data_IF_943224560477
#
_entry.id   IF_943224560477
#
_cell.length_a   1.000
_cell.length_b   1.000
_cell.length_c   1.000
_cell.angle_alpha   90.00
_cell.angle_beta   90.00
_cell.angle_gamma   90.00
#
_symmetry.space_group_name_H-M   'P 1'
#
loop_
_entity.id
_entity.type
_entity.pdbx_description
1 polymer ?
#
# COMPACT_ATOMS: atom_id res chain seq x y z
N UNK A 1 10.25 -13.44 0.84
CA UNK A 1 10.07 -12.67 -0.25
C UNK A 1 11.57 -11.80 -0.10
N UNK A 2 11.74 -11.15 -1.91
CA UNK A 2 12.77 -10.61 -2.01
C UNK A 2 12.64 -9.14 -1.88
N UNK A 3 13.51 -8.48 -2.39
CA UNK A 3 13.24 -6.86 -1.97
C UNK A 3 12.59 -6.65 -3.41
N UNK A 4 12.42 -6.94 -4.96
CA UNK A 4 11.35 -6.61 -5.88
C UNK A 4 10.32 -7.27 -5.77
N UNK A 5 9.87 -8.54 -4.97
CA UNK A 5 8.59 -8.74 -4.74
C UNK A 5 8.20 -7.72 -3.68
N UNK A 6 8.73 -7.75 -2.99
CA UNK A 6 8.35 -6.28 -1.97
C UNK A 6 7.76 -5.51 -2.79
N UNK A 7 8.22 -4.45 -3.44
CA UNK A 7 8.31 -3.87 -4.15
C UNK A 7 7.11 -3.58 -5.41
N UNK A 8 6.85 -4.93 -5.85
CA UNK A 8 5.81 -5.36 -6.83
C UNK A 8 4.53 -5.41 -5.90
N UNK A 9 4.41 -6.06 -4.83
CA UNK A 9 3.45 -6.03 -3.76
C UNK A 9 2.96 -4.62 -3.59
N UNK A 10 3.59 -3.99 -2.84
CA UNK A 10 3.17 -2.42 -2.30
C UNK A 10 3.01 -1.65 -3.75
N UNK A 11 3.11 -1.91 -4.56
CA UNK A 11 2.79 -1.52 -5.95
C UNK A 11 1.44 -1.86 -6.27
N UNK A 12 1.21 -3.14 -6.20
CA UNK A 12 -0.52 -3.84 -6.61
C UNK A 12 -1.32 -2.88 -5.57
N UNK A 13 -0.85 -2.78 -4.26
CA UNK A 13 -1.37 -2.47 -3.14
C UNK A 13 -1.71 -1.15 -3.69
N UNK A 14 -1.02 -0.49 -4.09
CA UNK A 14 -1.00 1.13 -4.12
C UNK A 14 -2.34 1.08 -5.61
N UNK A 15 -2.27 0.25 -6.55
CA UNK A 15 -3.04 0.09 -7.74
C UNK A 15 -4.70 -0.58 -7.51
N UNK A 16 -4.78 -0.92 -6.52
CA UNK A 16 -5.68 -1.36 -5.61
C UNK A 16 -6.57 -1.10 -4.85
N UNK A 17 -5.83 -0.12 -4.36
CA UNK A 17 -6.21 1.02 -3.65
C UNK A 17 -7.08 2.00 -4.39
N UNK A 18 -6.24 2.78 -5.39
CA UNK A 18 -6.61 3.56 -6.69
C UNK A 18 -8.26 3.31 -7.31
N UNK A 19 -8.19 1.88 -7.50
CA UNK A 19 -9.36 0.98 -7.79
C UNK A 19 -10.53 1.19 -6.65
N UNK A 20 -10.28 0.92 -5.54
CA UNK A 20 -11.43 1.14 -4.36
C UNK A 20 -11.67 2.42 -4.24
N UNK A 21 -10.72 3.47 -4.63
CA UNK A 21 -11.28 4.74 -4.33
C UNK A 21 -12.10 5.05 -5.77
N UNK A 22 -11.34 5.20 -6.95
CA UNK A 22 -12.42 4.92 -7.88
C UNK A 22 -13.65 4.50 -8.25
N UNK A 23 -14.11 3.14 -7.58
CA UNK A 23 -14.75 2.49 -7.64
C UNK A 23 -16.04 2.81 -6.42
N UNK A 24 -15.72 3.76 -5.64
CA UNK A 24 -16.41 4.02 -4.19
C UNK A 24 -17.20 5.72 -4.82
N UNK A 25 -16.60 6.11 -6.19
CA UNK A 25 -16.82 7.39 -6.35
C UNK A 25 -17.96 7.23 -7.68
N UNK A 26 -17.88 6.08 -8.41
CA UNK A 26 -18.47 5.64 -9.47
C UNK A 26 -19.54 4.74 -9.05
N UNK A 27 -19.89 4.62 -7.31
CA UNK A 27 -21.02 3.99 -6.56
C UNK A 27 -21.01 2.78 -7.54
N UNK A 28 -19.80 1.67 -7.64
CA UNK A 28 -20.08 0.22 -7.75
C UNK A 28 -19.25 -0.24 -7.01
N UNK A 29 -20.19 -0.59 -5.95
CA UNK A 29 -20.37 -1.31 -4.53
C UNK A 29 -19.47 -2.51 -4.76
N UNK A 30 -19.65 -3.99 -5.41
CA UNK A 30 -19.61 -5.04 -5.68
C UNK A 30 -17.92 -4.97 -6.38
N UNK A 31 -17.66 -4.10 -7.13
CA UNK A 31 -16.19 -4.09 -7.09
C UNK A 31 -15.23 -3.03 -6.87
N UNK A 32 -15.81 -2.20 -6.00
CA UNK A 32 -14.88 -1.84 -4.53
C UNK A 32 -15.03 -3.17 -3.37
N UNK A 33 -15.73 -3.79 -3.37
CA UNK A 33 -15.45 -4.62 -2.47
C UNK A 33 -14.72 -5.77 -2.87
N UNK A 34 -14.55 -6.14 -4.18
CA UNK A 34 -13.67 -7.41 -4.43
C UNK A 34 -12.24 -6.71 -4.47
N UNK A 35 -11.63 -5.46 -4.67
CA UNK A 35 -10.80 -4.94 -4.57
C UNK A 35 -10.08 -4.34 -3.72
N UNK A 36 -10.98 -4.47 -2.60
CA UNK A 36 -10.71 -3.92 -1.07
C UNK A 36 -10.46 -5.34 -0.22
N UNK A 37 -10.80 -6.53 -0.95
CA UNK A 37 -10.48 -8.04 -0.25
C UNK A 37 -9.28 -7.80 -0.60
N UNK A 38 -8.82 -8.13 -1.97
CA UNK A 38 -7.35 -7.97 -2.87
C UNK A 38 -6.39 -7.20 -1.79
N UNK A 39 -6.78 -5.93 -1.42
CA UNK A 39 -6.10 -4.96 -0.64
C UNK A 39 -5.55 -5.92 0.64
N UNK A 40 -6.88 -5.90 1.37
CA UNK A 40 -6.56 -7.00 2.73
C UNK A 40 -5.88 -8.21 2.64
N UNK A 41 -5.54 -8.83 1.64
CA UNK A 41 -5.21 -10.14 0.88
C UNK A 41 -3.93 -9.98 0.79
N UNK A 42 -3.22 -8.97 0.36
CA UNK A 42 -1.93 -8.46 0.08
C UNK A 42 -1.58 -7.45 1.78
N UNK A 43 -2.31 -7.24 1.94
CA UNK A 43 -1.89 -6.65 3.62
C UNK A 43 -0.97 -7.70 4.46
N UNK A 44 -2.19 -8.59 4.36
CA UNK A 44 -1.71 -10.16 5.41
C UNK A 44 -0.05 -10.38 4.47
N UNK A 45 0.20 -10.27 3.80
CA UNK A 45 1.31 -10.94 2.76
C UNK A 45 1.95 -9.94 3.37
N UNK A 46 2.20 -8.57 3.53
CA UNK A 46 3.23 -8.05 3.95
C UNK A 46 3.57 -7.91 5.34
N UNK A 47 2.31 -8.60 6.42
CA UNK A 47 2.68 -8.84 7.77
C UNK A 47 3.41 -9.91 7.87
N UNK A 48 3.48 -10.74 6.70
CA UNK A 48 4.76 -12.01 6.82
C UNK A 48 6.32 -11.91 6.74
N UNK A 49 6.44 -10.61 6.22
CA UNK A 49 7.41 -10.21 5.53
C UNK A 49 8.43 -8.94 6.17
N UNK A 50 9.67 -9.57 6.60
CA UNK A 50 10.59 -8.58 6.96
C UNK A 50 10.63 -7.07 6.66
N UNK A 51 10.06 -6.04 6.98
CA UNK A 51 10.24 -4.98 6.43
C UNK A 51 11.08 -3.88 6.84
N UNK A 52 11.36 -3.44 5.64
CA UNK A 52 12.79 -2.80 6.07
C UNK A 52 12.05 -1.25 7.11
N UNK A 53 13.13 -1.23 7.75
CA UNK A 53 12.79 -0.08 8.96
C UNK A 53 12.37 1.73 8.25
N UNK A 54 13.05 1.71 7.11
CA UNK A 54 12.41 2.89 6.15
C UNK A 54 11.06 2.75 5.65
N UNK A 55 10.54 1.76 6.04
CA UNK A 55 9.04 1.20 5.23
C UNK A 55 7.97 1.49 6.86
N UNK A 56 8.71 0.91 7.67
CA UNK A 56 7.47 0.64 9.17
C UNK A 56 6.81 1.65 8.61
N UNK A 57 7.12 3.03 8.89
CA UNK A 57 6.18 4.32 9.16
C UNK A 57 4.73 4.02 8.07
N UNK A 58 5.46 4.09 6.81
CA UNK A 58 4.47 3.86 5.96
C UNK A 58 3.71 2.37 5.57
N UNK A 59 4.61 1.16 6.19
CA UNK A 59 3.35 0.22 6.66
C UNK A 59 2.41 0.91 7.87
N UNK A 60 2.58 1.17 8.74
CA UNK A 60 1.88 1.33 10.04
C UNK A 60 0.54 2.28 9.35
N UNK A 61 1.16 3.41 8.56
CA UNK A 61 -0.14 4.30 8.18
C UNK A 61 -1.00 3.37 7.05
N UNK A 62 -0.84 2.35 5.94
CA UNK A 62 -1.60 1.24 5.39
C UNK A 62 -2.63 1.11 6.16
N UNK A 63 -1.84 0.43 7.43
CA UNK A 63 -2.91 -0.39 8.54
C UNK A 63 -4.01 0.11 9.13
N UNK A 64 -3.46 1.56 9.48
CA UNK A 64 -4.45 2.12 10.40
C UNK A 64 -5.46 2.98 9.22
N UNK A 65 -5.47 3.41 8.18
CA UNK A 65 -5.71 3.84 6.93
C UNK A 65 -7.02 2.76 6.75
N UNK A 66 -6.43 1.05 5.75
CA UNK A 66 -6.88 0.19 5.88
C UNK A 66 -8.22 -0.42 6.91
N UNK A 67 -8.42 -0.23 8.21
CA UNK A 67 -8.91 -0.21 9.23
C UNK A 67 -10.55 0.34 8.51
N UNK A 68 -10.47 1.85 8.35
CA UNK A 68 -11.09 3.34 7.98
C UNK A 68 -12.07 2.23 6.91
N UNK A 69 -10.88 2.11 6.21
CA UNK A 69 -11.57 1.59 4.61
C UNK A 69 -12.36 0.41 4.44
N UNK A 70 -11.92 -0.56 5.80
CA UNK A 70 -12.53 -1.87 5.81
C UNK A 70 -14.51 -1.17 6.52
N UNK A 71 -14.24 -0.17 7.14
CA UNK A 71 -15.49 0.04 7.82
C UNK A 71 -16.90 0.58 6.58
N UNK A 72 -18.25 0.12 6.69
CA UNK A 72 -19.41 0.33 5.22
C UNK A 72 -19.81 1.43 5.02
N UNK A 73 -19.00 2.50 6.02
CA UNK A 73 -19.26 3.72 5.60
C UNK A 73 -19.13 4.31 4.06
N UNK A 74 -19.10 4.73 3.18
CA UNK A 74 -18.77 5.63 2.08
C UNK A 74 -18.76 6.62 1.92
N UNK A 75 -17.95 7.39 1.99
CA UNK A 75 -17.87 8.87 2.32
C UNK A 75 -16.85 9.58 1.31
N UNK A 76 -16.59 10.75 1.60
CA UNK A 76 -15.80 11.98 0.78
C UNK A 76 -14.38 11.42 1.55
N UNK A 77 -14.43 11.11 2.65
CA UNK A 77 -13.38 10.82 3.63
C UNK A 77 -12.75 9.44 3.26
N UNK A 78 -13.72 8.58 2.79
CA UNK A 78 -13.15 6.96 2.31
C UNK A 78 -12.66 7.33 1.20
N UNK A 79 -12.81 7.75 0.35
CA UNK A 79 -12.51 8.10 -1.06
C UNK A 79 -10.74 8.73 -1.20
N UNK A 80 -10.91 9.96 0.16
CA UNK A 80 -9.50 10.61 0.04
C UNK A 80 -8.85 9.69 0.68
N UNK A 81 -8.67 8.66 1.72
CA UNK A 81 -8.18 8.02 2.04
C UNK A 81 -7.54 6.82 1.43
N UNK A 82 -8.52 6.75 0.48
CA UNK A 82 -8.29 5.16 -0.45
C UNK A 82 -7.29 6.22 -1.27
N UNK A 83 -6.89 7.19 -2.07
CA UNK A 83 -6.02 7.49 -3.02
C UNK A 83 -4.93 8.16 -2.29
N UNK A 84 -5.06 8.81 -1.04
CA UNK A 84 -4.42 9.29 0.03
C UNK A 84 -2.81 8.04 0.25
N UNK A 85 -3.34 7.39 0.13
CA UNK A 85 -2.88 5.95 1.10
C UNK A 85 -2.06 5.44 -0.50
N UNK A 86 -2.67 5.00 -1.50
CA UNK A 86 -1.97 4.94 -2.55
C UNK A 86 -1.24 5.79 -3.57
N UNK A 87 -1.45 7.02 -3.04
CA UNK A 87 -0.30 7.74 -3.80
C UNK A 87 1.11 8.09 -2.72
N UNK A 88 0.96 7.24 -1.15
CA UNK A 88 1.73 7.55 -0.38
C UNK A 88 2.53 6.04 -0.42
N UNK A 89 2.01 5.11 -1.07
CA UNK A 89 2.68 3.58 -1.44
C UNK A 89 3.58 3.74 -2.47
N UNK A 90 3.16 4.71 -3.42
CA UNK A 90 3.61 4.59 -4.65
C UNK A 90 4.87 5.83 -4.27
N UNK A 91 4.75 6.64 -3.83
CA UNK A 91 5.53 8.16 -3.80
C UNK A 91 7.01 7.43 -2.59
N UNK A 92 6.64 7.31 -1.50
CA UNK A 92 7.40 6.80 -0.50
C UNK A 92 7.34 5.50 -0.06
N UNK A 93 6.36 4.92 -0.17
CA UNK A 93 6.51 3.39 0.29
C UNK A 93 7.66 2.85 -0.98
N UNK A 94 7.62 2.46 -1.86
CA UNK A 94 8.41 2.45 -3.06
C UNK A 94 9.88 2.70 -2.86
N UNK A 95 9.91 4.33 -2.27
CA UNK A 95 11.34 5.11 -2.14
C UNK A 95 12.13 4.83 -1.04
N UNK A 96 10.86 4.21 0.09
CA UNK A 96 11.84 3.56 1.51
C UNK A 96 12.44 2.07 1.20
N UNK A 97 11.81 1.42 0.39
CA UNK A 97 12.24 -0.06 -0.02
C UNK A 97 13.36 -0.04 -1.13
N UNK A 98 13.68 1.09 -1.58
CA UNK A 98 14.94 1.48 -2.47
C UNK A 98 15.91 1.98 -1.65
N UNK A 99 16.03 2.86 -1.24
CA UNK A 99 17.24 3.39 0.06
C UNK A 99 18.50 2.69 0.67
N UNK A 100 17.92 1.13 0.90
CA UNK A 100 18.63 0.06 0.89
C UNK A 100 19.52 -0.17 0.26
N UNK A 101 18.98 -0.37 -0.89
CA UNK A 101 20.34 -0.86 -2.42
C UNK A 101 21.06 0.17 -2.21
N UNK A 102 20.51 1.77 -2.30
CA UNK A 102 21.76 2.79 -2.78
C UNK A 102 23.19 2.53 -1.70
N UNK A 103 22.44 1.95 -0.05
CA UNK A 103 23.20 2.14 0.84
C UNK A 103 24.50 0.89 0.66
N UNK A 104 23.54 -0.50 0.14
CA UNK A 104 24.37 -1.43 -0.11
C UNK A 104 25.49 -1.56 -0.87
N UNK A 105 24.98 -0.60 -1.68
CA UNK A 105 26.00 -0.69 -3.54
C UNK A 105 27.32 0.48 -3.31
N UNK A 106 27.15 1.55 -1.83
CA UNK A 106 27.90 2.37 -1.75
C UNK A 106 28.64 1.79 -0.96
N UNK A 107 28.46 0.97 -0.07
CA UNK A 107 29.87 0.07 0.99
C UNK A 107 30.21 -1.19 -0.26
N UNK A 108 29.59 -1.84 -0.78
CA UNK A 108 30.27 -2.53 -1.73
C UNK A 108 31.17 -1.77 -2.57
N UNK A 109 31.65 -0.70 -2.78
CA UNK A 109 32.22 -0.09 -4.00
C UNK A 109 33.54 0.00 -2.91
N UNK A 110 33.37 0.40 -1.57
CA UNK A 110 35.04 0.72 -0.78
C UNK A 110 35.86 -0.80 -0.37
#
# INVERSE_FOLDING_TARGET
MGRKELKVLVLNIAMDLDRVGRFAMENKEDRRKQFLELVNKQVKELENVDLPITFLNTYEYLRENLKQLNMDAVDASYIDNAFTTASMLTNRGVRAIDIITMMKDYQARE
#
